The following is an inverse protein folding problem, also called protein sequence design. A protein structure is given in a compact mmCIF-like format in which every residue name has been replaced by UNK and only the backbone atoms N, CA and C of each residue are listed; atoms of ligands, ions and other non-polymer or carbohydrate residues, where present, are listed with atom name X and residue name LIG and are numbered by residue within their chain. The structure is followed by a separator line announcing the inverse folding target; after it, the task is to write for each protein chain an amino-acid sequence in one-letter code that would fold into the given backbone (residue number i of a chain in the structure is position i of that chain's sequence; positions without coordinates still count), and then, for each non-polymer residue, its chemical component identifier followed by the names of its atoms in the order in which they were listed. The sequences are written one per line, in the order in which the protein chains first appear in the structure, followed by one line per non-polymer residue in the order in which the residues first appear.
data_IF_438849684957
#
_entry.id   IF_438849684957
#
_cell.length_a   1.000
_cell.length_b   1.000
_cell.length_c   1.000
_cell.angle_alpha   90.00
_cell.angle_beta   90.00
_cell.angle_gamma   90.00
#
_symmetry.space_group_name_H-M   'P 1'
#
loop_
_entity.id
_entity.type
_entity.pdbx_description
1 polymer ?
#
# COMPACT_ATOMS: atom_id res chain seq x y z
N UNK A 1 16.17 -23.86 9.55
CA UNK A 1 17.05 -23.58 10.29
C UNK A 1 17.02 -22.09 10.47
N UNK A 2 17.02 -21.65 11.57
CA UNK A 2 17.24 -20.31 12.21
C UNK A 2 18.30 -19.62 11.98
N UNK A 3 17.45 -18.88 10.38
CA UNK A 3 18.28 -17.11 9.79
C UNK A 3 18.64 -16.42 11.77
N UNK A 4 19.43 -16.20 11.40
CA UNK A 4 19.10 -14.51 12.74
C UNK A 4 19.20 -15.23 14.25
N UNK A 5 20.19 -16.54 14.69
CA UNK A 5 20.48 -16.25 16.11
C UNK A 5 21.84 -16.45 16.25
N UNK A 6 22.96 -15.43 15.56
CA UNK A 6 24.26 -15.44 16.03
C UNK A 6 24.23 -14.51 17.34
N UNK A 7 24.80 -15.20 18.43
CA UNK A 7 24.44 -14.74 19.68
C UNK A 7 25.02 -13.17 20.06
N UNK A 8 26.29 -13.16 19.40
CA UNK A 8 27.50 -12.02 19.30
C UNK A 8 26.89 -11.26 18.50
N UNK A 9 25.88 -10.96 17.72
CA UNK A 9 25.16 -9.98 17.21
C UNK A 9 24.53 -8.97 17.60
N UNK A 10 24.68 -7.26 17.71
CA UNK A 10 23.68 -6.03 18.22
C UNK A 10 22.55 -6.01 17.27
N UNK A 11 21.95 -7.08 17.16
CA UNK A 11 20.69 -7.04 15.62
C UNK A 11 19.67 -5.85 15.88
N UNK A 12 19.74 -5.73 17.86
CA UNK A 12 18.71 -4.94 18.48
C UNK A 12 19.03 -3.60 17.70
N UNK A 13 20.13 -3.11 17.22
CA UNK A 13 20.43 -1.54 16.89
C UNK A 13 20.52 -1.72 15.46
N UNK A 14 20.29 -2.57 14.50
CA UNK A 14 20.39 -2.62 13.73
C UNK A 14 18.91 -2.53 12.44
N UNK A 15 18.52 -1.61 12.23
CA UNK A 15 17.61 -1.12 10.80
C UNK A 15 17.64 -1.78 9.53
N UNK A 16 16.44 -2.08 9.33
CA UNK A 16 16.62 -3.16 8.17
C UNK A 16 16.15 -2.61 6.84
N UNK A 17 17.04 -2.88 5.98
CA UNK A 17 16.76 -2.07 4.53
C UNK A 17 16.72 -2.88 3.33
N UNK A 18 16.99 -4.20 3.36
CA UNK A 18 16.55 -5.06 2.70
C UNK A 18 16.44 -6.68 3.07
N UNK A 19 15.53 -7.33 3.28
CA UNK A 19 15.41 -9.17 3.28
C UNK A 19 15.23 -10.11 2.64
N UNK A 20 15.54 -11.23 2.64
CA UNK A 20 15.22 -12.01 1.78
C UNK A 20 15.44 -13.51 2.21
N UNK A 21 14.73 -14.72 2.18
CA UNK A 21 15.83 -15.94 2.39
C UNK A 21 17.13 -16.50 2.60
N UNK A 22 17.77 -15.50 1.81
CA UNK A 22 19.56 -15.75 1.40
C UNK A 22 20.23 -14.40 2.34
N UNK A 23 19.68 -13.33 2.32
CA UNK A 23 20.65 -12.17 2.84
C UNK A 23 19.76 -11.35 3.56
N UNK A 24 20.33 -10.75 4.44
CA UNK A 24 19.14 -9.46 4.97
C UNK A 24 20.67 -8.51 4.79
N UNK A 25 20.29 -6.91 4.79
CA UNK A 25 20.92 -5.88 4.55
C UNK A 25 20.72 -4.87 5.33
N UNK A 26 21.25 -4.26 6.48
CA UNK A 26 20.73 -2.98 7.61
C UNK A 26 21.62 -1.83 7.75
N UNK A 27 21.45 -1.15 8.36
CA UNK A 27 22.16 -0.36 8.58
C UNK A 27 22.04 0.15 10.37
N UNK A 28 23.52 0.44 10.78
CA UNK A 28 23.28 0.74 12.58
C UNK A 28 23.91 2.25 12.60
N UNK A 29 23.13 3.11 13.17
CA UNK A 29 23.73 4.12 13.54
C UNK A 29 23.93 4.58 14.89
N UNK A 30 25.01 5.13 15.08
CA UNK A 30 25.48 5.55 16.41
C UNK A 30 25.39 6.91 16.70
N UNK A 31 25.64 6.88 18.03
CA UNK A 31 25.18 8.62 18.58
C UNK A 31 25.85 9.88 17.62
N UNK A 32 26.99 9.55 17.37
CA UNK A 32 27.64 10.63 16.94
C UNK A 32 27.45 10.67 14.90
N UNK A 33 25.64 10.00 14.92
CA UNK A 33 25.35 9.77 13.26
C UNK A 33 26.17 9.20 12.06
N UNK A 34 27.26 8.41 12.48
CA UNK A 34 28.12 7.61 11.69
C UNK A 34 27.17 6.45 11.27
N UNK A 35 27.17 5.91 9.95
CA UNK A 35 26.32 4.49 9.52
C UNK A 35 27.41 3.92 9.66
N UNK A 36 27.22 2.73 10.34
CA UNK A 36 27.64 1.46 9.61
C UNK A 36 26.77 0.60 8.65
N UNK A 37 27.26 -0.34 8.00
CA UNK A 37 26.39 -1.32 6.82
C UNK A 37 26.76 -2.88 7.21
N UNK A 38 25.87 -3.20 7.09
CA UNK A 38 25.75 -4.51 7.39
C UNK A 38 24.99 -5.43 6.63
N UNK A 39 25.48 -6.89 6.37
CA UNK A 39 24.87 -7.90 5.34
C UNK A 39 24.62 -9.15 7.02
N UNK A 40 24.20 -10.08 6.51
CA UNK A 40 23.75 -10.71 7.13
C UNK A 40 24.95 -12.13 7.92
N UNK A 41 26.03 -11.87 7.39
CA UNK A 41 26.91 -12.47 7.66
C UNK A 41 28.28 -11.52 8.18
N UNK A 42 28.10 -10.20 8.62
CA UNK A 42 28.77 -9.01 9.27
C UNK A 42 28.71 -7.72 8.48
N UNK A 43 29.66 -6.86 9.27
CA UNK A 43 29.69 -5.67 8.75
C UNK A 43 30.33 -5.72 7.56
N UNK A 44 29.88 -4.82 6.65
CA UNK A 44 30.14 -4.77 5.16
C UNK A 44 31.66 -3.81 5.55
N UNK A 45 33.00 -3.84 4.93
CA UNK A 45 33.99 -3.32 4.78
C UNK A 45 34.64 -3.56 3.27
N UNK A 46 35.17 -2.53 2.35
CA UNK A 46 35.79 -3.08 1.06
C UNK A 46 36.87 -4.25 1.33
N UNK A 47 37.25 -5.18 0.76
CA UNK A 47 38.55 -6.11 1.24
C UNK A 47 40.00 -4.88 1.05
N UNK A 48 40.51 -5.41 1.75
CA UNK A 48 42.33 -5.10 1.73
C UNK A 48 42.58 -5.51 0.43
N UNK A 49 42.39 -4.53 -0.26
CA UNK A 49 43.03 -3.66 -1.74
C UNK A 49 44.44 -4.02 -1.85
N UNK A 50 45.32 -4.48 -2.35
CA UNK A 50 46.74 -4.08 -2.18
C UNK A 50 46.98 -2.61 -2.77
N UNK A 51 45.88 -1.45 -2.56
CA UNK A 51 46.88 -0.11 -3.29
C UNK A 51 46.43 0.60 -1.72
N UNK A 52 47.14 1.28 -1.58
CA UNK A 52 47.65 2.06 -0.11
C UNK A 52 46.47 3.00 0.55
N UNK A 53 45.25 2.85 -0.24
CA UNK A 53 43.94 3.68 0.40
C UNK A 53 43.08 2.72 1.45
N UNK A 54 43.01 2.65 2.32
CA UNK A 54 41.97 1.88 2.84
C UNK A 54 40.23 2.85 2.45
N UNK A 55 39.36 2.32 1.12
CA UNK A 55 38.38 2.95 0.89
C UNK A 55 37.43 2.18 1.82
N UNK A 56 36.66 3.30 2.29
CA UNK A 56 35.88 3.05 3.10
C UNK A 56 34.13 2.42 2.40
N UNK A 57 33.58 1.56 3.15
CA UNK A 57 32.11 1.52 2.40
C UNK A 57 31.45 2.31 2.41
N UNK A 58 30.50 2.80 1.53
CA UNK A 58 29.68 3.81 1.48
C UNK A 58 28.19 3.60 1.33
N UNK A 59 27.39 4.71 1.73
CA UNK A 59 25.86 3.95 1.55
C UNK A 59 25.58 3.88 0.14
N UNK A 60 26.46 4.09 -1.09
CA UNK A 60 25.99 4.16 -2.49
C UNK A 60 27.09 2.66 -2.48
N UNK A 61 27.74 2.31 -2.51
CA UNK A 61 28.15 0.80 -2.45
C UNK A 61 27.06 -0.10 -2.18
N UNK A 62 26.04 0.55 -0.55
CA UNK A 62 25.28 -0.63 0.04
C UNK A 62 24.14 -0.33 -1.02
N UNK A 63 23.39 0.92 -1.25
CA UNK A 63 22.60 0.87 -2.09
C UNK A 63 22.95 0.23 -3.60
N UNK A 64 24.02 0.20 -4.28
CA UNK A 64 24.53 -0.35 -5.66
C UNK A 64 24.86 -2.77 -5.23
N UNK A 65 24.81 -2.73 -3.90
CA UNK A 65 24.75 -4.24 -3.24
C UNK A 65 23.06 -4.60 -3.31
N UNK A 66 22.21 -3.71 -2.32
CA UNK A 66 20.48 -3.93 -2.85
C UNK A 66 20.07 -3.76 -4.27
N UNK A 67 20.67 -3.10 -4.90
CA UNK A 67 20.15 -2.62 -6.41
C UNK A 67 20.27 -3.88 -7.09
N UNK A 68 21.61 -4.44 -7.17
CA UNK A 68 22.00 -5.75 -8.04
C UNK A 68 20.88 -6.97 -7.58
N UNK A 69 20.66 -7.17 -6.36
CA UNK A 69 19.79 -8.07 -5.84
C UNK A 69 18.56 -7.73 -6.46
N UNK A 70 17.56 -6.71 -6.09
CA UNK A 70 16.44 -6.12 -6.93
C UNK A 70 15.99 -5.75 -8.64
N UNK A 71 17.46 -5.97 -9.15
CA UNK A 71 17.80 -6.14 -10.35
C UNK A 71 17.49 -7.49 -10.70
N UNK A 72 18.02 -8.44 -10.14
CA UNK A 72 17.96 -9.79 -10.52
C UNK A 72 16.03 -10.87 -10.19
N UNK A 73 15.74 -9.85 -9.46
CA UNK A 73 14.00 -10.06 -9.08
C UNK A 73 13.62 -9.78 -10.33
N UNK A 74 13.33 -8.44 -10.84
CA UNK A 74 12.63 -7.46 -11.74
C UNK A 74 13.30 -8.25 -13.19
N UNK A 75 14.35 -8.28 -13.14
CA UNK A 75 15.01 -8.54 -15.03
C UNK A 75 16.03 -10.36 -15.07
N UNK A 76 15.55 -10.58 -13.40
CA UNK A 76 16.03 -12.40 -14.01
C UNK A 76 14.88 -13.07 -14.58
N UNK A 77 14.06 -13.29 -14.65
CA UNK A 77 13.13 -14.06 -15.25
C UNK A 77 12.47 -13.54 -16.29
N UNK A 78 11.13 -13.44 -16.84
CA UNK A 78 10.59 -12.75 -17.94
C UNK A 78 9.15 -13.54 -17.82
N UNK A 79 8.82 -12.40 -17.27
CA UNK A 79 7.22 -11.84 -16.28
C UNK A 79 6.55 -12.00 -17.31
N UNK A 80 5.46 -12.66 -17.50
CA UNK A 80 4.02 -12.46 -18.29
C UNK A 80 2.72 -11.44 -17.83
N UNK A 81 3.24 -11.48 -16.70
CA UNK A 81 2.02 -10.84 -15.89
C UNK A 81 2.85 -10.16 -14.81
N UNK A 82 2.72 -8.61 -14.67
CA UNK A 82 3.33 -7.90 -13.58
C UNK A 82 1.79 -7.04 -12.93
N UNK A 83 1.74 -7.64 -11.27
CA UNK A 83 1.16 -6.86 -10.75
C UNK A 83 1.42 -6.12 -9.09
N UNK A 84 1.22 -4.73 -10.03
CA UNK A 84 1.54 -3.38 -8.87
C UNK A 84 0.10 -3.12 -7.59
N UNK A 85 0.62 -4.22 -6.27
CA UNK A 85 -0.25 -3.64 -5.26
C UNK A 85 -0.18 -2.22 -4.38
N UNK A 86 -0.43 -1.01 -4.47
CA UNK A 86 -0.51 0.03 -4.35
C UNK A 86 -1.46 0.32 -2.36
N UNK A 87 -0.77 0.33 -1.84
CA UNK A 87 -1.27 0.52 0.13
C UNK A 87 -1.39 2.40 -0.28
N UNK A 88 -2.22 2.91 1.68
CA UNK A 88 -1.91 4.12 1.61
C UNK A 88 -0.65 4.81 1.77
N UNK A 89 0.07 3.71 2.13
CA UNK A 89 2.03 4.39 2.17
C UNK A 89 2.49 4.44 0.82
N UNK A 90 2.01 4.68 -0.21
CA UNK A 90 2.13 4.83 -1.39
C UNK A 90 2.85 5.98 -1.63
N UNK A 91 1.23 6.58 -1.64
CA UNK A 91 0.92 7.95 -1.55
C UNK A 91 1.14 8.90 -0.84
N UNK A 92 1.98 8.50 0.28
CA UNK A 92 3.02 9.69 1.45
C UNK A 92 3.76 9.98 0.79
N UNK A 93 4.46 11.25 0.94
CA UNK A 93 5.43 11.62 0.77
C UNK A 93 6.27 11.75 2.50
N UNK A 94 7.88 11.63 2.57
CA UNK A 94 8.78 11.59 3.52
C UNK A 94 8.47 13.17 4.59
N UNK A 95 8.35 13.95 4.23
CA UNK A 95 7.68 15.43 4.56
C UNK A 95 6.74 15.41 5.06
N UNK A 96 5.70 14.43 4.87
CA UNK A 96 4.28 14.60 5.72
C UNK A 96 3.58 15.54 5.26
N UNK A 97 3.99 16.14 4.11
CA UNK A 97 3.34 17.34 3.39
C UNK A 97 1.79 17.22 3.43
N UNK A 98 1.04 18.25 3.75
CA UNK A 98 -0.40 18.19 4.05
C UNK A 98 -1.00 18.13 2.83
N UNK A 99 -0.70 18.44 1.39
CA UNK A 99 -1.19 18.37 0.24
C UNK A 99 -0.88 16.86 -0.31
N UNK A 100 -0.39 16.20 0.19
CA UNK A 100 -0.32 14.76 -0.23
C UNK A 100 -1.06 13.64 0.48
N UNK A 101 -0.48 12.03 0.13
CA UNK A 101 -1.76 10.73 0.73
C UNK A 101 -0.99 11.50 2.11
N UNK A 102 -2.33 11.04 2.71
CA UNK A 102 -2.36 10.51 4.05
C UNK A 102 -2.70 9.35 4.74
N UNK A 103 -1.83 8.88 5.71
CA UNK A 103 -2.15 7.68 6.26
C UNK A 103 -3.24 7.22 6.95
N UNK A 104 -3.84 6.05 6.73
CA UNK A 104 -5.36 6.10 7.68
C UNK A 104 -5.40 6.59 9.31
N UNK A 105 -3.94 6.72 10.54
CA UNK A 105 -3.73 7.52 10.89
C UNK A 105 -4.20 8.84 11.12
N UNK A 106 -3.37 9.59 10.09
CA UNK A 106 -3.05 10.78 10.15
C UNK A 106 -5.06 11.46 10.06
N UNK A 107 -5.66 10.63 8.60
CA UNK A 107 -7.36 10.82 8.51
C UNK A 107 -8.07 10.83 10.04
N UNK A 108 -7.55 9.41 10.77
CA UNK A 108 -8.43 9.66 11.86
C UNK A 108 -7.86 10.53 13.01
N UNK A 109 -6.93 11.07 13.46
CA UNK A 109 -6.42 12.38 14.14
C UNK A 109 -7.51 13.60 13.36
N UNK A 110 -7.28 13.59 12.05
CA UNK A 110 -7.68 14.61 11.59
C UNK A 110 -9.37 14.69 11.97
N UNK A 111 -10.36 13.42 11.73
CA UNK A 111 -11.58 13.33 11.86
C UNK A 111 -12.14 13.09 13.49
N UNK A 112 -10.83 13.23 14.62
CA UNK A 112 -11.13 13.54 15.98
C UNK A 112 -10.83 15.42 16.39
N UNK A 113 -10.34 15.32 15.50
CA UNK A 113 -10.05 16.94 15.90
C UNK A 113 -11.01 17.71 15.66
N UNK A 114 -11.49 17.90 14.26
CA UNK A 114 -12.34 18.27 13.84
C UNK A 114 -13.74 18.22 13.85
N UNK A 115 -14.76 16.44 14.51
CA UNK A 115 -15.79 16.33 14.99
C UNK A 115 -16.02 17.18 16.17
N UNK A 116 -14.96 16.77 17.08
CA UNK A 116 -15.02 17.38 18.46
C UNK A 116 -15.19 18.97 18.33
N UNK A 117 -14.96 19.41 17.19
CA UNK A 117 -15.26 20.72 17.46
C UNK A 117 -16.56 21.46 16.46
N UNK A 118 -17.50 19.81 16.06
CA UNK A 118 -18.76 19.81 15.05
C UNK A 118 -19.75 20.69 16.30
N UNK A 119 -20.69 21.33 16.57
CA UNK A 119 -21.97 21.89 17.92
C UNK A 119 -23.04 20.74 16.86
N UNK A 120 -23.44 20.02 17.69
CA UNK A 120 -24.47 19.08 17.40
C UNK A 120 -24.68 17.74 16.88
N UNK A 121 -23.16 17.45 16.52
CA UNK A 121 -22.99 15.76 16.25
C UNK A 121 -22.64 15.60 17.43
N UNK A 122 -22.14 13.59 17.67
CA UNK A 122 -21.37 12.69 18.44
C UNK A 122 -20.22 12.86 17.93
N UNK A 123 -19.58 13.03 19.39
CA UNK A 123 -17.68 12.43 19.54
C UNK A 123 -17.75 11.84 18.80
N UNK A 124 -16.04 10.89 18.72
CA UNK A 124 -15.36 9.86 18.07
C UNK A 124 -16.15 9.27 19.73
N UNK A 125 -15.75 9.39 21.06
CA UNK A 125 -15.67 9.04 21.98
C UNK A 125 -17.15 8.55 22.43
N UNK A 126 -18.17 9.15 22.21
CA UNK A 126 -19.67 8.87 22.19
C UNK A 126 -19.80 7.73 21.34
N UNK A 127 -19.58 7.96 19.77
CA UNK A 127 -19.84 7.22 19.18
C UNK A 127 -19.01 5.67 19.42
N UNK A 128 -18.11 5.69 19.54
CA UNK A 128 -17.12 4.30 19.94
C UNK A 128 -17.85 3.51 21.36
N UNK A 129 -18.17 4.46 22.53
CA UNK A 129 -18.91 3.95 23.52
C UNK A 129 -20.32 3.52 23.32
N UNK A 130 -21.42 4.14 21.90
CA UNK A 130 -22.82 3.82 22.02
C UNK A 130 -22.51 2.43 21.03
N UNK A 131 -21.12 2.56 19.83
CA UNK A 131 -21.10 1.19 19.38
C UNK A 131 -20.23 0.12 20.17
N UNK A 132 -19.96 -0.06 21.62
CA UNK A 132 -18.95 -0.60 22.35
C UNK A 132 -17.91 -0.81 21.19
N UNK A 133 -17.21 -0.31 20.44
CA UNK A 133 -16.22 0.26 20.11
C UNK A 133 -14.62 -0.01 20.97
N UNK A 134 -14.08 -0.98 21.88
CA UNK A 134 -12.81 -1.05 22.34
C UNK A 134 -13.64 -0.30 23.99
N UNK A 135 -14.94 -0.97 24.10
CA UNK A 135 -15.95 -0.10 25.18
C UNK A 135 -15.50 1.54 25.47
N UNK A 136 -15.24 1.96 24.21
CA UNK A 136 -14.96 3.46 24.14
C UNK A 136 -13.70 4.17 24.76
N UNK A 137 -12.94 2.77 25.30
CA UNK A 137 -11.32 3.40 25.31
C UNK A 137 -10.69 3.80 23.74
N UNK A 138 -10.80 4.75 23.44
CA UNK A 138 -10.07 4.75 22.35
C UNK A 138 -9.18 6.12 22.39
N UNK A 139 -8.67 6.92 23.67
CA UNK A 139 -7.78 7.70 23.64
C UNK A 139 -6.77 7.62 24.92
N UNK A 140 -5.91 8.14 24.34
CA UNK A 140 -4.31 8.00 25.26
C UNK A 140 -4.23 9.70 25.78
N UNK A 141 -3.73 9.65 27.06
CA UNK A 141 -3.49 11.27 27.78
C UNK A 141 -2.08 11.41 27.31
N UNK A 142 -2.21 12.61 26.52
CA UNK A 142 -1.43 13.35 25.30
C UNK A 142 -0.07 14.00 26.61
N UNK A 143 -0.56 14.53 27.77
CA UNK A 143 0.04 15.03 28.88
C UNK A 143 -0.40 15.36 30.06
N UNK A 144 0.15 15.30 31.86
CA UNK A 144 -0.60 15.19 32.58
C UNK A 144 -0.52 16.09 33.14
N UNK A 145 -0.36 17.70 32.14
CA UNK A 145 -0.21 18.69 33.29
C UNK A 145 -1.28 19.56 31.90
N UNK A 146 -1.64 19.21 31.16
CA UNK A 146 -3.16 19.77 30.19
C UNK A 146 -4.71 19.27 29.84
N UNK A 147 -4.65 18.18 30.27
CA UNK A 147 -5.73 17.53 30.68
C UNK A 147 -5.85 17.14 28.77
N UNK A 148 -5.25 17.17 28.08
CA UNK A 148 -5.34 17.01 26.45
C UNK A 148 -5.25 15.51 25.93
N UNK A 149 -5.92 15.05 25.06
CA UNK A 149 -6.25 13.50 24.63
C UNK A 149 -6.06 13.59 23.34
N UNK A 150 -4.87 11.95 22.96
CA UNK A 150 -4.70 12.28 21.61
C UNK A 150 -5.81 10.66 21.30
N UNK A 151 -5.94 10.30 20.20
CA UNK A 151 -6.13 8.74 19.69
C UNK A 151 -5.58 8.10 20.23
N UNK A 152 -5.66 6.57 20.57
CA UNK A 152 -4.50 6.03 21.18
C UNK A 152 -4.19 5.36 20.40
N UNK A 153 -2.83 4.74 20.10
CA UNK A 153 -2.06 4.24 19.24
C UNK A 153 -2.76 3.18 18.45
N UNK A 154 -3.23 2.03 19.51
CA UNK A 154 -4.21 1.38 18.85
C UNK A 154 -5.58 1.14 18.24
N UNK A 155 -6.10 2.46 18.30
CA UNK A 155 -7.33 3.31 17.34
C UNK A 155 -7.06 2.85 15.85
N UNK A 156 -7.97 2.21 15.34
CA UNK A 156 -8.05 1.73 14.12
C UNK A 156 -8.90 2.57 13.27
N UNK A 157 -9.27 3.33 12.75
CA UNK A 157 -10.65 4.14 12.12
C UNK A 157 -11.63 3.18 11.04
N UNK A 158 -10.71 2.25 10.52
CA UNK A 158 -11.98 1.12 9.42
C UNK A 158 -12.16 -0.01 10.36
N UNK A 159 -11.95 -0.44 11.23
CA UNK A 159 -11.88 -0.89 12.26
C UNK A 159 -13.84 -0.27 12.94
N UNK A 160 -13.52 1.13 13.37
CA UNK A 160 -14.38 1.80 13.93
C UNK A 160 -15.56 1.99 13.42
N UNK A 161 -15.10 3.03 12.04
CA UNK A 161 -16.28 2.84 11.16
C UNK A 161 -17.24 1.68 11.00
N UNK A 162 -16.59 0.86 10.49
CA UNK A 162 -17.49 -0.88 10.43
C UNK A 162 -18.02 -0.84 11.60
N UNK A 163 -17.64 -1.30 13.30
CA UNK A 163 -18.38 -1.58 14.27
C UNK A 163 -19.63 -0.31 14.16
N UNK A 164 -19.10 0.61 13.91
CA UNK A 164 -20.42 1.96 13.48
C UNK A 164 -21.65 1.50 12.89
N UNK A 165 -21.09 1.35 11.60
CA UNK A 165 -22.22 0.85 10.52
C UNK A 165 -23.32 -0.03 10.64
N UNK A 166 -22.04 -1.21 11.38
CA UNK A 166 -23.38 -2.44 12.35
C UNK A 166 -24.39 -2.09 13.28
N UNK A 167 -23.88 -1.11 13.64
CA UNK A 167 -24.69 -0.55 14.88
C UNK A 167 -25.55 0.61 14.50
N UNK A 168 -25.41 1.06 13.11
CA UNK A 168 -26.48 1.99 12.59
C UNK A 168 -27.90 1.56 12.49
N UNK A 169 -28.03 0.04 12.03
CA UNK A 169 -29.60 -0.25 12.06
C UNK A 169 -29.99 -0.07 13.87
N UNK A 170 -29.60 -0.37 14.79
CA UNK A 170 -29.76 -0.54 16.11
C UNK A 170 -29.90 0.83 16.90
N UNK A 171 -29.46 1.64 16.53
CA UNK A 171 -29.91 2.85 16.77
C UNK A 171 -31.12 3.86 17.56
N UNK A 172 -31.15 4.20 18.68
CA UNK A 172 -32.59 4.33 18.80
C UNK A 172 -33.52 5.81 17.98
N UNK A 173 -34.65 5.83 17.50
CA UNK A 173 -35.30 6.70 16.64
C UNK A 173 -35.06 8.12 17.10
N UNK A 174 -34.68 8.46 18.57
CA UNK A 174 -34.28 9.43 19.44
C UNK A 174 -32.78 10.13 18.37
N UNK A 175 -31.89 9.24 18.74
CA UNK A 175 -30.49 9.29 18.53
C UNK A 175 -30.47 9.27 17.05
N UNK A 176 -30.87 8.72 16.11
CA UNK A 176 -30.91 8.42 14.80
C UNK A 176 -30.59 9.58 13.83
N UNK A 177 -31.19 10.80 13.79
CA UNK A 177 -30.69 11.20 13.12
C UNK A 177 -29.55 12.34 13.56
N UNK A 178 -29.00 12.23 14.38
CA UNK A 178 -27.50 13.36 15.22
C UNK A 178 -26.66 11.90 14.94
N UNK A 179 -26.84 10.79 15.05
CA UNK A 179 -26.11 9.66 14.45
C UNK A 179 -25.85 9.90 12.86
N UNK A 180 -26.95 9.71 12.60
CA UNK A 180 -26.55 9.72 10.85
C UNK A 180 -26.08 11.03 10.52
N UNK A 181 -26.40 12.13 10.97
CA UNK A 181 -25.41 13.35 11.02
C UNK A 181 -23.60 13.45 11.21
N UNK A 182 -23.58 12.32 12.37
CA UNK A 182 -21.86 12.07 12.58
C UNK A 182 -21.56 11.32 11.39
N UNK A 183 -22.09 10.51 11.02
CA UNK A 183 -21.59 9.90 9.64
C UNK A 183 -20.96 10.06 9.05
N UNK A 184 -21.81 11.06 8.33
CA UNK A 184 -22.13 12.46 7.56
C UNK A 184 -21.10 12.83 7.21
N UNK A 185 -20.73 13.71 8.44
CA UNK A 185 -19.76 14.39 8.71
C UNK A 185 -18.37 13.62 8.77
N UNK A 186 -18.02 12.33 8.97
CA UNK A 186 -17.25 11.56 9.06
C UNK A 186 -16.41 11.20 7.94
N UNK A 187 -17.64 10.68 6.90
CA UNK A 187 -17.46 10.34 5.28
C UNK A 187 -16.77 11.54 4.92
N UNK A 188 -17.54 12.68 5.06
CA UNK A 188 -17.15 14.47 4.42
C UNK A 188 -15.83 13.80 4.71
N UNK A 189 -15.20 14.09 6.26
CA UNK A 189 -14.12 14.69 6.75
C UNK A 189 -12.60 13.63 5.72
N UNK A 190 -13.19 12.31 5.60
CA UNK A 190 -12.34 11.24 5.04
C UNK A 190 -12.13 11.73 3.74
N UNK A 191 -13.45 11.51 2.73
CA UNK A 191 -13.46 12.32 1.31
C UNK A 191 -12.54 13.96 1.35
N UNK A 192 -12.29 14.57 2.40
CA UNK A 192 -11.37 16.33 2.22
C UNK A 192 -10.09 15.26 2.49
N UNK A 193 -9.81 14.24 3.29
CA UNK A 193 -8.73 14.07 3.54
C UNK A 193 -7.92 13.24 2.09
N UNK A 194 -8.59 12.58 1.27
CA UNK A 194 -8.38 11.92 0.79
C UNK A 194 -8.58 12.48 -0.91
N UNK A 195 -9.28 13.65 -1.02
CA UNK A 195 -9.52 14.80 -1.91
C UNK A 195 -8.28 15.44 -2.88
N UNK A 196 -6.92 15.03 -2.68
CA UNK A 196 -5.61 15.88 -3.15
C UNK A 196 -5.59 15.69 -5.36
N UNK A 197 -4.80 15.93 -5.30
CA UNK A 197 -4.05 16.07 -6.63
C UNK A 197 -2.83 15.71 -7.13
N UNK A 198 -2.82 15.03 -8.20
CA UNK A 198 -1.59 14.47 -8.30
C UNK A 198 -0.52 16.04 -9.01
N UNK A 199 0.96 15.98 -8.27
CA UNK A 199 1.53 16.78 -8.91
C UNK A 199 2.89 15.86 -9.37
N UNK A 200 3.70 15.98 -10.31
CA UNK A 200 4.59 14.82 -10.60
C UNK A 200 5.73 15.91 -10.23
N UNK A 201 6.15 16.74 -10.00
CA UNK A 201 7.26 17.39 -8.91
C UNK A 201 7.43 16.53 -7.69
N UNK A 202 6.54 16.49 -7.31
CA UNK A 202 6.69 15.30 -6.07
C UNK A 202 6.46 13.78 -5.69
N UNK A 203 5.08 13.59 -6.54
CA UNK A 203 4.89 12.85 -6.76
C UNK A 203 5.47 11.32 -7.83
N UNK A 204 5.91 10.38 -7.60
CA UNK A 204 6.76 9.02 -8.53
C UNK A 204 5.57 8.52 -9.60
N UNK A 205 4.50 8.71 -9.05
CA UNK A 205 3.13 8.03 -9.96
C UNK A 205 3.65 7.71 -11.62
N UNK A 206 4.13 8.41 -12.35
CA UNK A 206 3.75 8.90 -13.28
C UNK A 206 5.51 7.90 -14.05
N UNK A 207 6.62 8.20 -12.95
CA UNK A 207 7.94 7.11 -13.06
C UNK A 207 7.82 5.79 -12.74
N UNK A 208 6.85 5.50 -12.12
CA UNK A 208 6.66 3.85 -11.73
C UNK A 208 5.54 3.18 -12.62
N UNK A 209 4.58 3.96 -13.39
CA UNK A 209 3.77 3.94 -14.25
C UNK A 209 4.60 3.32 -15.56
N UNK A 210 5.50 4.48 -15.94
CA UNK A 210 6.73 4.17 -17.36
C UNK A 210 7.43 3.41 -17.19
N UNK A 211 7.74 2.78 -15.52
CA UNK A 211 8.72 1.68 -15.64
C UNK A 211 7.42 0.49 -15.83
N UNK A 212 6.52 0.05 -15.24
CA UNK A 212 5.74 -1.18 -15.24
C UNK A 212 5.42 -1.66 -16.64
N UNK A 213 5.19 -0.37 -17.36
CA UNK A 213 4.86 -0.52 -18.80
C UNK A 213 6.23 -1.19 -19.54
N UNK A 214 7.48 -0.66 -19.17
CA UNK A 214 8.78 -0.96 -19.68
C UNK A 214 8.95 -2.66 -19.79
N UNK A 215 8.66 -2.89 -18.17
CA UNK A 215 8.44 -4.31 -17.92
C UNK A 215 7.65 -5.06 -18.21
N UNK A 216 6.59 -4.63 -18.96
CA UNK A 216 5.32 -5.33 -19.34
C UNK A 216 5.55 -5.76 -21.13
N UNK A 217 5.48 -6.91 -21.35
CA UNK A 217 5.92 -7.32 -22.45
C UNK A 217 4.73 -6.67 -23.95
N UNK A 218 5.27 -6.53 -24.86
CA UNK A 218 4.62 -5.97 -25.71
C UNK A 218 3.73 -6.78 -26.37
N UNK A 219 3.00 -8.33 -26.11
CA UNK A 219 2.72 -9.30 -26.84
C UNK A 219 0.97 -9.04 -26.13
N UNK A 220 0.49 -8.02 -26.01
CA UNK A 220 -0.64 -7.75 -25.52
C UNK A 220 -0.87 -8.45 -23.77
N UNK A 221 0.44 -8.41 -22.98
CA UNK A 221 0.31 -8.17 -22.10
C UNK A 221 0.30 -7.11 -21.28
N UNK A 222 -0.62 -6.64 -20.17
CA UNK A 222 -0.67 -5.26 -19.43
C UNK A 222 -0.32 -5.75 -18.00
N UNK A 223 0.28 -5.13 -17.75
CA UNK A 223 0.45 -4.63 -16.07
C UNK A 223 -0.57 -4.22 -15.35
N UNK A 224 -1.09 -4.61 -14.44
CA UNK A 224 -2.43 -4.60 -13.29
C UNK A 224 -1.79 -3.52 -12.26
N UNK A 225 -2.37 -2.44 -11.84
CA UNK A 225 -2.27 -1.93 -10.57
C UNK A 225 -3.83 -1.93 -9.79
N UNK A 226 -3.44 -2.10 -8.67
CA UNK A 226 -4.37 -3.17 -7.53
C UNK A 226 -3.71 -1.54 -6.54
N UNK A 227 -5.07 -0.91 -6.11
CA UNK A 227 -4.89 0.02 -4.66
C UNK A 227 -6.07 -0.29 -3.68
N UNK A 228 -5.50 0.07 -2.62
CA UNK A 228 -6.41 0.22 -1.90
C UNK A 228 -7.21 1.68 -1.53
N UNK A 229 -6.30 2.78 -1.78
CA UNK A 229 -6.41 4.43 -2.12
C UNK A 229 -7.97 4.52 -2.43
N UNK A 230 -8.80 4.92 -1.56
CA UNK A 230 -9.69 6.07 -2.52
C UNK A 230 -9.22 7.16 -3.58
N UNK A 231 -8.14 7.94 -3.16
CA UNK A 231 -7.71 8.98 -4.20
C UNK A 231 -7.74 8.69 -5.46
N UNK A 232 -7.55 9.68 -6.18
CA UNK A 232 -7.39 9.83 -8.18
C UNK A 232 -5.66 9.65 -9.06
N UNK A 233 -4.79 9.63 -7.77
CA UNK A 233 -3.70 10.20 -7.88
C UNK A 233 -2.72 8.74 -9.16
N UNK A 234 -3.44 7.93 -9.31
CA UNK A 234 -2.78 7.17 -10.43
C UNK A 234 -3.83 7.34 -11.61
N UNK A 235 -4.82 7.68 -11.51
CA UNK A 235 -5.81 8.11 -12.40
C UNK A 235 -5.08 9.17 -13.52
N UNK A 236 -4.90 10.34 -12.55
CA UNK A 236 -4.19 11.67 -13.09
C UNK A 236 -2.91 11.24 -13.61
N UNK A 237 -2.14 11.06 -12.92
CA UNK A 237 -0.76 10.53 -13.33
C UNK A 237 -0.58 9.74 -14.65
N UNK A 238 -1.83 8.93 -14.77
CA UNK A 238 -1.79 7.95 -16.33
C UNK A 238 -1.96 9.32 -17.23
N UNK A 239 -3.12 9.87 -17.10
CA UNK A 239 -3.76 10.85 -18.04
C UNK A 239 -2.17 11.82 -18.42
N UNK A 240 -1.56 12.30 -17.49
CA UNK A 240 -0.38 12.90 -18.06
C UNK A 240 0.71 12.66 -18.49
N UNK A 241 0.80 11.41 -18.36
CA UNK A 241 1.80 10.56 -19.50
C UNK A 241 1.32 9.29 -20.42
N UNK A 242 -0.35 9.86 -20.45
CA UNK A 242 -0.57 9.23 -22.03
C UNK A 242 -0.98 7.80 -21.81
N UNK A 243 -1.53 7.57 -20.86
CA UNK A 243 -1.95 6.12 -20.53
C UNK A 243 -3.31 5.68 -20.74
N UNK A 244 -3.83 4.57 -21.00
CA UNK A 244 -5.23 4.19 -21.54
C UNK A 244 -5.66 3.33 -20.25
N UNK A 245 -6.46 3.43 -19.29
CA UNK A 245 -6.59 2.69 -18.34
C UNK A 245 -8.13 1.61 -18.27
N UNK A 246 -7.51 0.92 -17.85
CA UNK A 246 -9.41 -0.17 -17.96
C UNK A 246 -9.41 -0.15 -16.40
N UNK A 247 -10.46 0.32 -15.99
CA UNK A 247 -10.98 0.56 -14.41
C UNK A 247 -11.81 -0.37 -14.21
N UNK A 248 -12.66 -1.33 -15.10
CA UNK A 248 -13.93 -1.79 -15.08
C UNK A 248 -15.10 -0.80 -15.42
N UNK A 249 -14.60 0.56 -15.81
CA UNK A 249 -15.81 1.38 -16.36
C UNK A 249 -15.68 1.62 -18.01
N UNK A 250 -17.07 1.12 -18.67
CA UNK A 250 -17.12 1.36 -20.44
C UNK A 250 -16.67 3.14 -20.75
N UNK A 251 -16.34 3.18 -22.03
CA UNK A 251 -15.96 4.44 -22.68
C UNK A 251 -17.10 5.17 -22.76
N UNK A 252 -17.94 5.66 -22.07
CA UNK A 252 -19.51 6.13 -22.60
C UNK A 252 -19.05 7.38 -22.22
N UNK A 253 -19.96 8.55 -22.51
CA UNK A 253 -19.99 9.54 -21.88
C UNK A 253 -20.44 9.29 -20.13
N UNK A 254 -21.08 9.09 -19.68
CA UNK A 254 -21.91 8.39 -18.90
C UNK A 254 -21.36 7.16 -18.11
N UNK A 255 -19.73 6.85 -17.83
CA UNK A 255 -19.62 5.58 -17.62
C UNK A 255 -20.17 4.50 -16.41
N UNK A 256 -20.16 3.59 -17.10
CA UNK A 256 -21.01 2.75 -16.04
C UNK A 256 -19.98 1.49 -15.52
N UNK A 257 -20.03 1.32 -14.64
CA UNK A 257 -19.17 -0.37 -14.52
C UNK A 257 -19.48 -1.51 -14.71
N UNK A 258 -18.51 -2.09 -15.09
CA UNK A 258 -18.47 -3.36 -16.30
C UNK A 258 -17.39 -4.10 -15.96
N UNK A 259 -17.47 -4.99 -15.18
CA UNK A 259 -15.88 -5.92 -15.48
C UNK A 259 -15.79 -6.83 -16.33
N UNK A 260 -16.51 -6.84 -17.50
CA UNK A 260 -15.83 -7.24 -18.90
C UNK A 260 -14.47 -5.96 -19.64
N UNK A 261 -15.12 -5.17 -18.73
CA UNK A 261 -13.69 -3.84 -19.60
C UNK A 261 -12.35 -4.68 -18.99
N UNK A 262 -12.24 -5.36 -18.10
CA UNK A 262 -10.75 -5.79 -17.55
C UNK A 262 -10.28 -6.90 -18.78
N UNK A 263 -11.01 -7.56 -19.22
CA UNK A 263 -10.57 -8.47 -20.23
C UNK A 263 -10.35 -7.82 -21.82
N UNK A 264 -10.88 -6.57 -22.08
CA UNK A 264 -10.15 -5.87 -22.96
C UNK A 264 -9.10 -5.37 -23.30
N UNK A 265 -8.40 -5.54 -24.55
CA UNK A 265 -6.79 -4.82 -25.31
C UNK A 265 -7.96 -3.97 -26.07
N UNK A 266 -6.96 -2.72 -26.56
CA UNK A 266 -6.40 -2.11 -27.58
C UNK A 266 -5.71 -2.35 -28.13
N UNK A 267 -5.99 -2.83 -29.78
CA UNK A 267 -5.34 -3.19 -30.74
C UNK A 267 -5.64 -2.26 -32.17
N UNK A 268 -4.67 -2.31 -33.06
CA UNK A 268 -4.45 -1.65 -33.69
C UNK A 268 -4.18 -2.98 -34.98
N UNK A 269 -4.83 -3.27 -36.58
CA UNK A 269 -4.29 -3.90 -37.45
C UNK A 269 -3.27 -3.14 -38.23
N UNK A 270 -2.57 -3.99 -38.41
CA UNK A 270 -1.03 -4.00 -39.23
C UNK A 270 -1.67 -4.21 -40.83
N UNK A 271 -1.19 -2.98 -41.42
CA UNK A 271 -1.92 -3.04 -42.99
C UNK A 271 -0.90 -3.83 -44.08
N UNK A 272 -1.17 -5.07 -43.85
CA UNK A 272 -0.33 -6.45 -45.21
C UNK A 272 -1.40 -7.31 -45.60
N UNK A 273 -1.25 -6.93 -46.79
CA UNK A 273 -2.73 -7.79 -47.36
C UNK A 273 -2.42 -9.23 -47.00
N UNK A 274 -1.57 -9.70 -46.50
CA UNK A 274 -1.11 -11.38 -46.60
C UNK A 274 -1.48 -12.09 -45.58
N UNK A 275 -1.37 -10.53 -44.08
CA UNK A 275 -1.39 -11.15 -43.26
C UNK A 275 -2.51 -10.62 -42.23
N UNK A 276 -3.16 -11.35 -40.96
CA UNK A 276 -3.74 -10.63 -39.69
C UNK A 276 -2.66 -10.26 -38.56
N UNK A 277 -2.00 -10.01 -38.57
CA UNK A 277 -1.09 -9.13 -37.92
C UNK A 277 -1.72 -7.75 -36.65
N UNK A 278 -1.99 -7.85 -35.47
CA UNK A 278 -2.46 -6.79 -34.95
C UNK A 278 -1.39 -6.12 -33.91
N UNK A 279 -1.04 -4.77 -33.98
CA UNK A 279 -0.82 -3.84 -32.68
C UNK A 279 -0.29 -4.15 -31.67
N UNK A 280 -0.66 -4.37 -30.22
CA UNK A 280 -1.16 -4.01 -29.26
C UNK A 280 -0.48 -2.36 -28.81
N UNK A 281 -1.81 -1.99 -28.64
CA UNK A 281 -1.37 -0.16 -27.79
C UNK A 281 -0.51 -0.55 -26.72
N UNK A 282 0.00 0.60 -27.25
CA UNK A 282 1.34 0.69 -26.21
C UNK A 282 0.54 1.54 -24.81
N UNK A 283 1.54 1.26 -23.29
CA UNK A 283 0.73 2.46 -22.66
C UNK A 283 -0.59 2.11 -22.14
N UNK A 284 -1.16 0.51 -21.90
CA UNK A 284 -2.29 0.59 -21.74
C UNK A 284 -2.10 -0.61 -20.00
N UNK A 285 -2.99 -0.46 -19.08
CA UNK A 285 -3.53 -1.25 -17.68
C UNK A 285 -4.44 -1.43 -17.27
N UNK A 286 -4.70 -2.37 -16.57
CA UNK A 286 -6.01 -2.95 -15.72
C UNK A 286 -5.33 -1.60 -14.24
N UNK A 287 -6.36 -1.09 -13.56
CA UNK A 287 -6.36 -0.28 -12.14
C UNK A 287 -7.96 -1.01 -11.55
N UNK A 288 -7.47 -1.95 -10.43
CA UNK A 288 -8.45 -2.18 -9.64
C UNK A 288 -8.76 -1.36 -8.36
N UNK A 289 -9.26 -0.69 -8.16
CA UNK A 289 -9.28 0.02 -6.44
C UNK A 289 -10.43 -0.82 -6.06
N UNK A 290 -9.76 -1.72 -5.27
CA UNK A 290 -10.32 -2.90 -4.75
C UNK A 290 -11.26 -2.28 -3.66
N UNK A 291 -11.13 -0.99 -3.02
CA UNK A 291 -11.91 -0.30 -1.92
C UNK A 291 -12.41 0.85 -2.23
N UNK A 292 -13.07 0.65 -3.43
CA UNK A 292 -13.76 1.93 -4.38
C UNK A 292 -12.69 3.02 -4.62
N UNK A 293 -13.46 4.19 -4.86
CA UNK A 293 -13.05 5.34 -5.35
C UNK A 293 -13.60 6.69 -4.69
N UNK A 294 -13.06 7.97 -4.65
CA UNK A 294 -14.06 9.14 -4.86
C UNK A 294 -14.44 9.42 -6.05
N UNK A 295 -14.55 8.76 -6.58
CA UNK A 295 -15.08 8.79 -8.38
C UNK A 295 -16.41 8.00 -8.50
N UNK A 296 -17.07 7.13 -7.42
CA UNK A 296 -17.79 6.34 -7.77
C UNK A 296 -18.88 6.62 -7.10
N UNK A 297 -20.38 6.40 -7.61
CA UNK A 297 -21.25 7.06 -7.02
C UNK A 297 -22.81 5.95 -7.55
N UNK A 298 -23.09 5.34 -6.12
CA UNK A 298 -23.85 4.36 -6.72
C UNK A 298 -25.31 4.43 -6.43
N UNK A 299 -26.10 4.52 -7.28
CA UNK A 299 -27.47 5.00 -8.18
C UNK A 299 -28.72 3.73 -7.43
N UNK A 300 -29.80 4.75 -7.67
CA UNK A 300 -30.54 4.45 -6.62
C UNK A 300 -31.49 2.65 -7.13
N UNK A 301 -30.95 2.50 -8.47
CA UNK A 301 -31.16 1.62 -9.27
C UNK A 301 -29.92 0.13 -9.29
N UNK A 302 -29.26 0.52 -8.34
CA UNK A 302 -27.72 -0.51 -8.22
C UNK A 302 -26.83 -0.24 -8.95
N UNK A 303 -26.77 0.82 -10.06
CA UNK A 303 -25.60 0.79 -11.00
C UNK A 303 -25.14 1.69 -10.28
N UNK A 304 -23.82 1.52 -10.66
CA UNK A 304 -22.56 2.24 -10.22
C UNK A 304 -21.71 3.28 -11.33
N UNK A 305 -21.45 4.05 -11.35
CA UNK A 305 -21.12 5.66 -12.24
C UNK A 305 -19.68 5.95 -11.92
N UNK A 306 -18.57 6.45 -12.83
CA UNK A 306 -18.08 7.31 -12.35
C UNK A 306 -18.24 8.83 -13.24
N UNK A 307 -17.99 9.49 -11.77
CA UNK A 307 -18.36 10.94 -12.00
C UNK A 307 -16.60 11.72 -11.89
N UNK A 308 -16.72 12.71 -11.43
CA UNK A 308 -15.77 13.74 -10.87
C UNK A 308 -16.05 13.98 -9.30
N UNK A 309 -14.64 13.58 -9.33
CA UNK A 309 -14.36 13.34 -7.28
C UNK A 309 -15.33 14.75 -6.80
N UNK A 310 -14.99 15.66 -7.27
CA UNK A 310 -15.87 16.89 -6.58
C UNK A 310 -17.42 17.22 -6.93
N UNK A 311 -17.67 16.32 -7.77
CA UNK A 311 -19.63 16.32 -8.32
C UNK A 311 -20.19 15.28 -7.08
N UNK A 312 -19.87 14.39 -6.02
CA UNK A 312 -20.54 13.23 -5.54
C UNK A 312 -20.83 14.16 -4.63
N UNK A 313 -21.87 14.95 -4.21
CA UNK A 313 -22.13 15.34 -2.62
C UNK A 313 -22.56 14.35 -1.77
N UNK A 314 -23.54 13.61 -1.93
CA UNK A 314 -24.19 12.75 -1.05
C UNK A 314 -23.45 11.58 -1.17
N UNK A 315 -22.62 11.30 0.65
CA UNK A 315 -21.80 10.51 1.16
C UNK A 315 -22.62 8.99 1.15
N UNK A 316 -23.64 8.90 1.30
CA UNK A 316 -24.23 7.71 1.08
C UNK A 316 -24.62 6.77 0.03
N UNK A 317 -24.22 7.65 -0.98
CA UNK A 317 -24.09 7.04 -2.16
C UNK A 317 -22.44 6.93 -2.68
N UNK A 318 -21.51 7.21 -2.23
CA UNK A 318 -20.01 7.03 -2.27
C UNK A 318 -19.96 5.42 -2.00
N UNK A 319 -19.36 4.94 -3.28
CA UNK A 319 -18.92 3.52 -3.43
C UNK A 319 -17.31 3.27 -2.78
N UNK A 320 -16.84 3.41 -1.25
CA UNK A 320 -16.38 3.10 -0.57
C UNK A 320 -16.32 1.87 0.21
N UNK A 321 -15.33 0.77 0.61
CA UNK A 321 -15.26 -0.13 1.38
C UNK A 321 -14.35 0.42 2.35
N UNK A 322 -14.00 0.32 3.65
CA UNK A 322 -13.29 0.57 4.78
C UNK A 322 -13.18 -1.30 5.35
N UNK A 323 -11.47 -1.07 5.34
CA UNK A 323 -11.06 -2.58 5.70
C UNK A 323 -11.56 -2.85 7.06
N UNK A 324 -12.34 -4.08 7.55
CA UNK A 324 -12.93 -4.62 8.49
C UNK A 324 -13.30 -6.02 8.96
N UNK A 325 -12.97 -6.43 9.48
CA UNK A 325 -13.62 -8.01 10.66
C UNK A 325 -14.57 -8.27 9.23
N UNK A 326 -15.66 -7.46 9.56
CA UNK A 326 -17.00 -7.72 8.89
C UNK A 326 -17.00 -7.74 7.07
N UNK A 327 -16.20 -6.86 6.49
CA UNK A 327 -16.34 -6.94 5.42
C UNK A 327 -16.59 -8.12 4.55
N UNK A 328 -16.80 -9.39 4.95
CA UNK A 328 -17.06 -10.58 4.26
C UNK A 328 -18.52 -9.97 3.33
N UNK A 329 -19.73 -9.29 3.97
CA UNK A 329 -20.87 -9.07 3.41
C UNK A 329 -21.33 -8.13 2.20
N UNK A 330 -20.04 -7.36 2.01
CA UNK A 330 -20.07 -5.81 1.10
C UNK A 330 -18.72 -6.65 0.30
N UNK A 331 -17.78 -7.51 0.58
CA UNK A 331 -17.09 -8.05 -0.77
C UNK A 331 -17.72 -8.77 -1.55
N UNK A 332 -18.92 -9.93 -1.01
CA UNK A 332 -19.99 -10.41 -1.96
C UNK A 332 -21.10 -9.39 -2.90
N UNK A 333 -20.94 -7.98 -3.03
CA UNK A 333 -21.73 -6.92 -3.25
C UNK A 333 -20.54 -6.67 -4.69
N UNK A 334 -21.39 -5.94 -5.69
CA UNK A 334 -20.61 -5.39 -6.95
C UNK A 334 -20.45 -4.11 -6.09
N UNK A 335 -19.36 -3.50 -6.76
CA UNK A 335 -18.41 -3.80 -7.69
C UNK A 335 -17.36 -4.84 -6.80
N UNK A 336 -17.11 -4.94 -5.42
CA UNK A 336 -16.19 -5.42 -4.78
C UNK A 336 -16.03 -6.74 -5.53
N UNK A 337 -16.74 -8.10 -5.28
CA UNK A 337 -16.81 -8.96 -5.71
C UNK A 337 -15.97 -9.15 -7.08
N UNK A 338 -16.11 -8.72 -8.04
CA UNK A 338 -15.79 -8.82 -8.88
C UNK A 338 -14.18 -8.10 -9.45
N UNK A 339 -13.59 -7.31 -8.58
CA UNK A 339 -12.41 -6.56 -8.40
C UNK A 339 -11.54 -7.49 -7.42
N UNK A 340 -12.39 -7.99 -6.05
CA UNK A 340 -11.44 -9.04 -5.42
C UNK A 340 -11.25 -10.04 -6.29
N UNK A 341 -12.28 -11.03 -7.18
CA UNK A 341 -11.87 -12.05 -8.23
C UNK A 341 -10.98 -11.70 -9.08
N UNK A 342 -11.09 -10.55 -9.91
CA UNK A 342 -9.73 -10.37 -10.59
C UNK A 342 -8.63 -10.04 -9.79
N UNK A 343 -8.44 -9.81 -9.17
CA UNK A 343 -7.57 -9.79 -8.29
C UNK A 343 -6.78 -11.35 -8.14
N UNK A 344 -7.51 -11.91 -7.33
CA UNK A 344 -6.88 -13.47 -7.10
C UNK A 344 -6.46 -14.05 -8.54
N UNK A 345 -7.73 -14.16 -9.45
CA UNK A 345 -7.32 -14.33 -11.10
C UNK A 345 -5.34 -13.84 -11.20
N UNK A 346 -5.13 -12.48 -11.31
CA UNK A 346 -4.41 -12.21 -11.68
C UNK A 346 -2.75 -12.84 -10.90
N UNK A 347 -3.10 -12.75 -9.37
CA UNK A 347 -1.94 -13.23 -8.42
C UNK A 347 -1.59 -14.76 -8.66
N UNK A 348 -2.73 -15.94 -8.84
CA UNK A 348 -2.63 -16.90 -9.60
C UNK A 348 -1.88 -17.42 -10.77
N UNK A 349 -2.09 -16.17 -11.98
CA UNK A 349 -1.29 -16.70 -13.04
C UNK A 349 0.59 -16.91 -13.10
N UNK A 350 0.52 -18.10 -13.99
CA UNK A 350 2.21 -18.68 -14.03
C UNK A 350 3.35 -17.15 -14.11
N UNK A 351 4.10 -17.16 -13.48
CA UNK A 351 5.35 -16.03 -14.25
C UNK A 351 4.59 -15.03 -13.44
N UNK A 352 4.47 -14.58 -12.70
CA UNK A 352 4.05 -13.23 -11.69
C UNK A 352 5.42 -12.84 -11.06
N UNK A 353 4.90 -11.37 -11.41
CA UNK A 353 5.65 -10.45 -9.97
C UNK A 353 4.67 -9.25 -9.63
N UNK A 354 4.93 -9.79 -8.29
CA UNK A 354 3.51 -9.13 -7.23
C UNK A 354 4.44 -8.33 -6.94
N UNK A 355 4.57 -6.85 -7.28
CA UNK A 355 5.31 -5.66 -6.46
C UNK A 355 4.07 -4.99 -5.35
N UNK A 356 4.71 -5.09 -3.94
CA UNK A 356 3.37 -4.45 -3.00
C UNK A 356 4.15 -2.99 -2.61
N UNK A 357 3.94 -2.16 -2.50
CA UNK A 357 4.08 -0.57 -1.80
C UNK A 357 3.34 0.03 -0.72
N UNK A 358 4.00 0.01 0.23
CA UNK A 358 3.09 0.89 1.50
C UNK A 358 2.09 0.12 1.55
N UNK A 359 1.79 -1.10 1.48
CA UNK A 359 0.48 -1.89 1.73
C UNK A 359 1.11 -2.31 3.28
N UNK A 360 0.31 -1.80 4.25
CA UNK A 360 0.57 -3.09 5.88
C UNK A 360 0.47 -3.94 6.09
N UNK A 361 -0.47 -4.63 5.08
CA UNK A 361 -0.59 -6.44 5.44
C UNK A 361 -1.62 -6.42 6.72
N UNK A 362 -2.34 -5.17 6.85
CA UNK A 362 -3.43 -5.17 8.05
C UNK A 362 -4.83 -5.66 7.79
N UNK A 363 -4.56 -5.52 6.38
CA UNK A 363 -5.82 -6.13 5.75
C UNK A 363 -5.79 -7.65 5.70
N UNK A 364 -6.60 -8.48 6.54
CA UNK A 364 -6.98 -9.77 6.45
C UNK A 364 -6.21 -10.45 5.48
N UNK A 365 -7.73 -10.24 4.71
CA UNK A 365 -8.73 -10.89 3.50
C UNK A 365 -7.46 -10.81 2.37
N UNK A 366 -7.02 -9.79 2.28
CA UNK A 366 -6.15 -9.32 1.04
C UNK A 366 -4.64 -10.07 1.38
N UNK A 367 -4.66 -9.79 2.62
CA UNK A 367 -2.84 -10.84 3.36
C UNK A 367 -3.02 -12.18 2.68
N UNK A 368 -4.25 -12.73 3.23
CA UNK A 368 -4.80 -14.31 2.85
C UNK A 368 -4.56 -14.52 1.91
N UNK A 369 -5.41 -13.52 1.04
CA UNK A 369 -5.14 -13.59 -0.65
C UNK A 369 -4.12 -14.03 -1.29
N UNK A 370 -3.25 -13.08 -0.92
CA UNK A 370 -1.62 -13.35 -1.39
C UNK A 370 -1.30 -14.70 -0.87
N UNK A 371 -0.64 -14.49 0.13
CA UNK A 371 0.00 -15.71 0.99
C UNK A 371 -0.45 -17.32 0.18
N UNK A 372 -2.10 -17.32 0.48
CA UNK A 372 -2.37 -18.30 -0.40
C UNK A 372 -2.36 -18.98 -1.84
N UNK A 373 -2.19 -17.56 -2.47
CA UNK A 373 -1.62 -17.11 -3.87
C UNK A 373 -0.11 -17.77 -3.90
N UNK A 374 0.46 -17.29 -3.13
CA UNK A 374 2.47 -18.04 -2.98
C UNK A 374 2.27 -19.38 -2.80
N UNK A 375 1.66 -19.76 -1.50
CA UNK A 375 1.28 -20.94 -1.44
C UNK A 375 0.91 -22.27 -2.60
N UNK A 376 0.37 -21.62 -3.43
CA UNK A 376 0.20 -22.64 -4.73
C UNK A 376 0.56 -22.28 -6.60
N UNK A 377 1.17 -20.75 -5.97
CA UNK A 377 1.73 -20.33 -7.38
C UNK A 377 3.14 -20.21 -7.04
N UNK A 378 4.04 -21.60 -7.33
CA UNK A 378 5.73 -21.71 -7.68
C UNK A 378 6.51 -20.88 -8.47
N UNK A 379 5.53 -20.22 -9.24
CA UNK A 379 5.96 -19.19 -10.07
C UNK A 379 5.70 -17.66 -9.88
N UNK A 380 4.74 -17.31 -8.48
CA UNK A 380 4.63 -15.79 -8.46
C UNK A 380 6.23 -15.67 -7.27
N UNK A 381 6.32 -14.28 -7.46
CA UNK A 381 7.62 -13.83 -6.68
C UNK A 381 7.07 -12.57 -6.38
N UNK A 382 7.16 -12.55 -5.05
CA UNK A 382 6.75 -10.90 -4.49
C UNK A 382 7.92 -10.37 -3.80
N UNK A 383 7.73 -8.92 -4.24
CA UNK A 383 8.58 -8.06 -3.74
C UNK A 383 8.01 -7.12 -2.98
N UNK A 384 8.32 -6.72 -1.90
CA UNK A 384 7.44 -5.86 -0.82
C UNK A 384 8.13 -4.64 -0.34
N UNK A 385 7.85 -3.65 -0.89
CA UNK A 385 8.08 -2.37 -0.28
C UNK A 385 7.44 -1.20 0.65
N UNK A 386 8.20 -0.77 2.12
CA UNK A 386 7.31 -0.25 2.69
C UNK A 386 8.45 0.90 3.40
N UNK A 387 8.12 1.78 4.04
CA UNK A 387 9.45 3.08 4.68
C UNK A 387 9.85 1.67 6.07
N UNK A 388 8.85 1.25 6.40
CA UNK A 388 9.21 0.13 7.83
C UNK A 388 8.89 -1.35 6.93
N UNK A 389 10.05 -2.19 6.72
CA UNK A 389 10.42 -3.48 6.53
C UNK A 389 10.01 -5.01 7.73
N UNK A 390 10.10 -4.16 9.04
CA UNK A 390 9.66 -4.91 10.29
C UNK A 390 9.05 -4.08 11.40
N UNK A 391 7.41 -4.40 11.08
CA UNK A 391 6.65 -3.33 11.47
C UNK A 391 6.46 -4.22 12.78
N UNK A 392 7.78 -5.62 13.32
CA UNK A 392 6.96 -5.96 14.54
C UNK A 392 8.47 -6.23 15.64
N UNK A 393 9.22 -4.58 14.66
CA UNK A 393 10.23 -3.86 16.03
C UNK A 393 9.64 -2.62 16.33
N UNK A 394 10.03 -2.19 17.47
CA UNK A 394 9.61 -0.64 17.58
C UNK A 394 11.29 -0.49 18.30
N UNK A 395 11.38 0.85 17.43
CA UNK A 395 13.07 1.68 18.49
C UNK A 395 12.69 2.27 19.63
N UNK A 396 13.67 1.60 20.96
CA UNK A 396 13.24 2.66 21.70
C UNK A 396 14.39 3.04 21.88
N UNK A 397 14.05 4.83 22.40
CA UNK A 397 15.34 5.91 22.00
C UNK A 397 15.66 5.94 23.61
N UNK A 398 15.36 4.76 24.77
CA UNK A 398 15.98 4.81 26.30
C UNK A 398 17.14 4.14 26.11
N UNK A 399 17.17 2.79 25.51
CA UNK A 399 17.70 2.04 24.72
C UNK A 399 19.09 1.74 23.68
N UNK A 400 18.26 2.85 22.79
CA UNK A 400 19.33 2.79 21.58
C UNK A 400 19.24 1.14 20.89
N UNK A 401 17.95 0.67 20.52
CA UNK A 401 17.39 -0.40 20.22
C UNK A 401 16.18 -0.71 19.81
N UNK A 402 16.13 -1.89 19.31
CA UNK A 402 14.58 -2.39 18.18
C UNK A 402 14.19 -3.47 19.70
N UNK A 403 13.04 -3.01 20.22
CA UNK A 403 12.28 -3.77 20.88
C UNK A 403 11.52 -4.89 20.30
N UNK A 404 11.80 -6.10 20.19
CA UNK A 404 9.91 -6.71 20.14
C UNK A 404 9.25 -6.24 20.46
N UNK A 405 7.83 -6.32 19.59
CA UNK A 405 6.29 -6.35 19.62
C UNK A 405 6.19 -7.89 20.01
N UNK A 406 5.25 -8.46 21.25
CA UNK A 406 4.75 -9.36 21.75
C UNK A 406 4.00 -10.05 20.99
N UNK A 407 3.30 -11.29 20.86
CA UNK A 407 2.17 -11.38 19.55
C UNK A 407 1.05 -11.25 20.49
N UNK A 408 1.03 -11.11 22.01
CA UNK A 408 -0.05 -10.59 22.56
C UNK A 408 -0.21 -8.87 22.65
N UNK A 409 0.46 -8.31 21.77
CA UNK A 409 0.43 -7.09 21.68
C UNK A 409 -0.63 -6.84 20.59
N UNK A 410 -1.90 -5.39 20.54
CA UNK A 410 -2.78 -5.52 19.76
C UNK A 410 -1.60 -4.54 18.35
N UNK A 411 -0.57 -4.50 18.44
CA UNK A 411 0.05 -3.56 17.58
C UNK A 411 0.61 -4.81 16.32
N UNK A 412 1.30 -5.75 17.48
CA UNK A 412 2.11 -7.27 16.54
C UNK A 412 1.00 -7.84 14.92
N UNK A 413 1.48 -7.46 13.98
CA UNK A 413 1.57 -7.66 12.79
C UNK A 413 1.37 -9.16 12.08
N UNK A 414 0.55 -9.65 12.44
CA UNK A 414 0.44 -11.46 12.46
C UNK A 414 0.82 -11.97 10.81
N UNK A 415 -0.03 -11.22 9.66
CA UNK A 415 0.14 -10.95 8.50
C UNK A 415 1.74 -11.17 7.70
N UNK A 416 2.00 -9.83 8.44
CA UNK A 416 3.30 -9.70 7.89
C UNK A 416 4.27 -10.59 8.63
N UNK A 417 4.28 -10.75 9.75
CA UNK A 417 4.97 -12.78 10.17
C UNK A 417 4.94 -13.17 9.66
N UNK A 418 3.49 -14.28 8.94
CA UNK A 418 3.61 -14.83 7.90
C UNK A 418 4.14 -14.54 7.11
N UNK A 419 4.31 -13.62 6.09
CA UNK A 419 5.22 -13.31 4.82
C UNK A 419 6.74 -13.80 5.04
N UNK A 420 7.42 -13.06 6.41
CA UNK A 420 8.23 -13.68 7.04
C UNK A 420 8.88 -15.53 7.00
N UNK A 421 7.84 -15.78 7.75
CA UNK A 421 7.70 -17.10 7.73
C UNK A 421 7.91 -18.00 6.60
N UNK A 422 7.14 -17.28 5.84
CA UNK A 422 7.05 -18.32 4.54
C UNK A 422 8.48 -18.01 3.52
N UNK A 423 8.65 -16.72 3.61
CA UNK A 423 10.17 -16.29 3.26
C UNK A 423 11.17 -17.24 3.87
N UNK A 424 11.05 -17.14 4.78
CA UNK A 424 11.95 -17.85 5.66
C UNK A 424 12.02 -19.82 5.29
N UNK A 425 10.59 -20.57 4.45
CA UNK A 425 10.69 -21.74 4.21
C UNK A 425 11.28 -21.47 2.85
N UNK A 426 11.62 -20.87 1.94
CA UNK A 426 11.83 -20.83 0.88
C UNK A 426 10.96 -20.57 0.41
N UNK A 427 9.77 -19.60 0.45
CA UNK A 427 9.14 -18.98 -0.62
C UNK A 427 9.91 -17.51 -0.97
N UNK A 428 9.42 -17.40 -2.49
CA UNK A 428 10.31 -16.16 -3.05
C UNK A 428 9.70 -15.22 -2.61
N UNK A 429 9.78 -14.63 -1.67
CA UNK A 429 9.32 -13.42 -1.48
C UNK A 429 11.07 -12.34 -0.93
N UNK A 430 10.81 -11.21 -1.19
CA UNK A 430 12.24 -10.36 -0.64
C UNK A 430 11.04 -8.83 -0.30
N UNK A 431 11.84 -8.39 0.76
CA UNK A 431 11.52 -6.93 1.58
C UNK A 431 12.64 -5.83 0.96
N UNK A 432 11.84 -4.31 0.26
CA UNK A 432 13.29 -3.64 0.76
C UNK A 432 12.33 -2.35 1.33
N UNK A 433 12.95 -1.69 2.06
CA UNK A 433 12.93 -0.95 2.87
C UNK A 433 13.11 0.75 1.53
N UNK A 434 11.81 1.03 0.61
CA UNK A 434 11.78 1.39 -0.19
C UNK A 434 10.15 2.15 -0.66
N UNK A 435 9.95 3.40 -0.25
CA UNK A 435 8.99 3.93 -0.98
C UNK A 435 8.79 4.58 -2.41
N UNK A 436 7.68 4.62 -3.15
CA UNK A 436 7.43 4.82 -4.18
C UNK A 436 7.53 6.67 -4.47
N UNK A 437 7.62 7.55 -3.70
CA UNK A 437 7.74 8.99 -4.00
C UNK A 437 9.18 9.34 -3.56
N UNK A 438 9.82 7.98 -2.82
CA UNK A 438 11.45 8.05 -2.67
C UNK A 438 11.85 7.67 -3.79
N UNK A 439 12.68 6.29 -3.41
CA UNK A 439 13.81 5.66 -3.92
C UNK A 439 13.35 4.12 -4.65
N UNK A 440 12.12 3.91 -4.45
CA UNK A 440 11.80 2.77 -5.06
C UNK A 440 11.97 2.66 -6.57
N UNK A 441 11.68 3.34 -7.37
CA UNK A 441 11.61 3.23 -9.12
C UNK A 441 13.33 3.60 -9.23
N UNK A 442 13.97 4.03 -8.48
CA UNK A 442 15.25 4.24 -8.46
C UNK A 442 16.16 3.02 -8.59
N UNK A 443 15.47 1.93 -7.77
CA UNK A 443 15.96 0.58 -7.29
C UNK A 443 15.41 0.12 -8.56
N UNK A 444 14.17 0.29 -8.85
CA UNK A 444 13.40 -1.29 -9.67
C UNK A 444 14.36 -0.86 -11.07
N UNK A 445 14.63 0.44 -11.38
CA UNK A 445 15.47 0.61 -13.24
C UNK A 445 16.52 0.76 -12.97
N UNK A 446 17.22 -0.18 -11.86
CA UNK A 446 18.44 -0.68 -11.66
C UNK A 446 19.43 0.65 -11.52
N UNK A 447 19.26 2.11 -11.22
CA UNK A 447 19.95 3.38 -11.75
C UNK A 447 21.11 3.00 -10.54
N UNK A 448 20.82 2.91 -9.18
CA UNK A 448 22.45 2.74 -8.54
C UNK A 448 23.28 1.49 -8.98
N UNK A 449 22.68 0.80 -10.06
CA UNK A 449 23.49 0.13 -10.82
C UNK A 449 24.71 0.25 -11.54
N UNK A 450 24.15 1.10 -12.01
CA UNK A 450 24.99 1.82 -13.63
C UNK A 450 25.96 3.29 -13.57
N UNK A 451 25.01 3.80 -12.63
CA UNK A 451 26.04 5.57 -11.71
C UNK A 451 27.27 5.03 -11.84
N UNK A 452 28.49 5.26 -12.14
CA UNK A 452 29.24 5.80 -11.72
C UNK A 452 29.30 7.35 -11.67
N UNK A 453 28.72 7.36 -10.60
CA UNK A 453 29.00 9.14 -9.96
C UNK A 453 29.73 9.22 -8.57
#
# INVERSE_FOLDING_TARGET
MDFFYDKEKDYEKIELHYLSNTISYGIEKNKDGNSFFYDSNGKLEHPDSQEEQQKVFTKIDFQRMISGKIHRIVYGEKYSNIVFLAGAGASVTQDLNPNFGKTVKMIADDVFSKLDKSDGLYTLKELASQCRYKDGNILDKESEETETYKLADSFNLEDFLSTLFHYRPYVPDTDKDKFNNSIKKILQLIKENTNYSYDSKELKHGKLLNFLSSISGKDGNKFSVITTNYDVLIEEAAAENNFVIFDGFNFTPIPKFDSSMFEWNLIKEVQNINTREVEYKDKIFNLLKIHGSLTWEKQDDGTILRKNKDSIIDTDKMVMVFPSSDKYAQSYQEPYFELFTKFQDLIKRPNTLLISSGFSFADVHISKMITQALKNNNSLKILVTDFNIDPNREWNKENNSYDVIKESDSRYNYNWAELVHLMDQGYPISFLKATMNDNLVDYLNGRYFTDEN
#
